data_IF_984815488886
#
_entry.id   IF_984815488886
#
_cell.length_a   1.000
_cell.length_b   1.000
_cell.length_c   1.000
_cell.angle_alpha   90.00
_cell.angle_beta   90.00
_cell.angle_gamma   90.00
#
_symmetry.space_group_name_H-M   'P 1'
#
loop_
_entity.id
_entity.type
_entity.pdbx_description
1 polymer ?
#
# COMPACT_ATOMS: atom_id res chain seq x y z
N UNK A 1 -7.90 -31.24 -6.36
CA UNK A 1 -7.68 -30.11 -6.87
C UNK A 1 -7.79 -28.71 -5.83
N UNK A 2 -6.78 -27.87 -5.95
CA UNK A 2 -7.14 -26.60 -5.23
C UNK A 2 -6.87 -25.45 -6.30
N UNK A 3 -7.71 -24.83 -6.75
CA UNK A 3 -7.67 -23.57 -7.58
C UNK A 3 -6.72 -22.63 -6.84
N UNK A 4 -6.29 -21.75 -7.20
CA UNK A 4 -5.08 -20.68 -7.06
C UNK A 4 -6.23 -19.41 -6.86
N UNK A 5 -6.70 -18.70 -5.16
CA UNK A 5 -6.86 -17.62 -4.47
C UNK A 5 -7.21 -16.92 -5.62
N UNK A 6 -8.35 -16.19 -6.47
CA UNK A 6 -8.05 -15.32 -6.91
C UNK A 6 -7.61 -13.70 -6.94
N UNK A 7 -6.87 -13.58 -7.94
CA UNK A 7 -6.30 -12.03 -7.55
C UNK A 7 -6.33 -11.18 -8.81
N UNK A 8 -6.42 -9.96 -9.03
CA UNK A 8 -6.82 -9.04 -10.17
C UNK A 8 -5.81 -8.03 -9.38
N UNK A 9 -4.98 -7.15 -9.81
CA UNK A 9 -3.84 -6.23 -9.98
C UNK A 9 -4.38 -4.81 -11.28
N UNK A 10 -4.99 -4.19 -10.83
CA UNK A 10 -5.38 -2.82 -12.26
C UNK A 10 -5.18 -1.71 -11.73
N UNK A 11 -4.60 -0.81 -12.59
CA UNK A 11 -4.44 0.46 -12.61
C UNK A 11 -4.02 1.17 -14.44
N UNK A 12 -4.87 1.85 -14.70
CA UNK A 12 -4.62 2.71 -16.04
C UNK A 12 -3.17 3.58 -16.55
N UNK A 13 -3.12 3.93 -17.70
CA UNK A 13 -2.00 4.31 -17.94
C UNK A 13 -2.11 6.47 -17.47
N UNK A 14 -2.67 6.71 -17.37
CA UNK A 14 -3.63 7.87 -16.47
C UNK A 14 -3.21 8.02 -15.60
N UNK A 15 -3.66 7.08 -14.78
CA UNK A 15 -3.05 7.18 -13.14
C UNK A 15 -2.11 7.11 -12.56
N UNK A 16 -0.95 6.31 -14.07
CA UNK A 16 0.13 6.20 -13.45
C UNK A 16 0.76 7.35 -13.70
N UNK A 17 0.29 8.04 -14.58
CA UNK A 17 0.85 9.82 -14.71
C UNK A 17 0.48 10.88 -14.39
N UNK A 18 -0.59 10.27 -13.88
CA UNK A 18 -1.57 11.74 -12.75
C UNK A 18 -0.57 11.28 -11.68
N UNK A 19 -0.16 10.36 -11.17
CA UNK A 19 0.54 10.09 -10.01
C UNK A 19 2.19 10.59 -10.35
N UNK A 20 2.50 10.51 -11.48
CA UNK A 20 3.99 10.93 -11.84
C UNK A 20 3.92 12.50 -11.65
N UNK A 21 2.86 12.91 -12.20
CA UNK A 21 2.75 14.35 -11.65
C UNK A 21 2.93 14.92 -10.85
N UNK A 22 2.12 14.03 -9.97
CA UNK A 22 1.43 15.21 -8.40
C UNK A 22 3.54 14.66 -7.75
N UNK A 23 3.58 13.53 -8.03
CA UNK A 23 5.22 13.79 -7.29
C UNK A 23 6.33 14.68 -7.99
N UNK A 24 5.96 15.14 -8.69
CA UNK A 24 6.60 15.67 -9.22
C UNK A 24 6.41 17.54 -8.47
N UNK A 25 4.98 17.79 -8.27
CA UNK A 25 4.54 19.35 -7.71
C UNK A 25 5.02 18.88 -6.29
N UNK A 26 5.20 18.07 -5.70
CA UNK A 26 4.76 18.05 -4.30
C UNK A 26 6.06 17.77 -3.90
N UNK A 27 7.08 18.02 -2.77
CA UNK A 27 7.90 17.87 -1.91
C UNK A 27 7.79 16.76 -1.30
N UNK A 28 6.94 16.28 -0.75
CA UNK A 28 6.87 15.12 0.35
C UNK A 28 5.26 14.24 -0.07
N UNK A 29 4.88 13.68 -0.95
CA UNK A 29 4.04 12.73 -1.68
C UNK A 29 3.79 11.79 -0.25
N UNK A 30 2.29 11.43 -0.69
CA UNK A 30 1.40 11.03 0.59
C UNK A 30 0.54 9.86 -0.31
N UNK A 31 0.03 8.55 0.25
CA UNK A 31 -0.12 7.76 -0.60
C UNK A 31 -0.75 7.31 1.01
N UNK A 32 -2.54 6.71 0.18
CA UNK A 32 -3.18 5.92 1.73
C UNK A 32 -3.59 5.04 0.91
N UNK A 33 -3.82 4.16 1.63
CA UNK A 33 -4.04 2.34 1.16
C UNK A 33 -5.04 1.64 2.14
N UNK A 34 -6.14 1.42 1.82
CA UNK A 34 -7.10 1.32 2.20
C UNK A 34 -7.92 -0.24 1.79
N UNK A 35 -8.63 -1.22 2.26
CA UNK A 35 -9.18 -2.15 2.07
C UNK A 35 -10.26 -2.56 2.58
N UNK A 36 -11.21 -2.77 2.02
CA UNK A 36 -12.80 -2.78 1.59
C UNK A 36 -12.96 -3.76 1.46
N UNK A 37 -14.00 -4.99 2.28
CA UNK A 37 -14.54 -5.98 2.03
C UNK A 37 -16.45 -5.96 1.64
N UNK A 38 -16.59 -7.15 0.91
CA UNK A 38 -18.17 -7.46 0.92
C UNK A 38 -18.07 -6.52 -0.27
N UNK A 39 -17.69 -5.55 -0.83
CA UNK A 39 -18.09 -4.76 -2.37
C UNK A 39 -18.48 -5.47 -3.67
N UNK A 40 -17.85 -6.64 -3.72
CA UNK A 40 -17.76 -7.94 -4.64
C UNK A 40 -18.60 -8.99 -4.76
N UNK A 41 -19.55 -9.41 -5.07
CA UNK A 41 -20.15 -10.78 -4.88
C UNK A 41 -19.11 -11.88 -5.11
N UNK A 42 -19.44 -12.80 -4.38
CA UNK A 42 -18.54 -14.29 -4.54
C UNK A 42 -19.20 -15.07 -5.99
N UNK A 43 -18.02 -15.11 -6.86
CA UNK A 43 -18.79 -16.00 -7.91
C UNK A 43 -17.77 -17.55 -7.94
N UNK A 44 -18.16 -18.41 -9.30
CA UNK A 44 -17.83 -19.34 -9.38
C UNK A 44 -16.56 -19.22 -9.86
N UNK A 45 -15.27 -20.37 -10.03
CA UNK A 45 -14.31 -20.51 -10.21
C UNK A 45 -14.06 -21.33 -11.50
N UNK A 46 -14.44 -21.42 -12.34
CA UNK A 46 -14.07 -22.30 -13.14
C UNK A 46 -15.43 -23.18 -13.23
N UNK A 47 -16.84 -22.46 -12.85
CA UNK A 47 -17.69 -23.33 -12.32
C UNK A 47 -18.09 -24.07 -11.30
N UNK A 48 -17.38 -24.89 -10.92
CA UNK A 48 -16.77 -25.67 -9.84
C UNK A 48 -16.96 -24.82 -7.90
N UNK A 49 -16.03 -23.78 -8.01
CA UNK A 49 -15.96 -23.83 -6.83
C UNK A 49 -16.07 -22.01 -6.41
N UNK A 50 -16.57 -21.55 -5.55
CA UNK A 50 -16.58 -20.45 -4.79
C UNK A 50 -15.99 -19.96 -4.39
N UNK A 51 -15.40 -18.36 -4.89
CA UNK A 51 -14.85 -17.62 -4.41
C UNK A 51 -15.11 -17.27 -2.56
N UNK A 52 -13.78 -17.04 -1.86
CA UNK A 52 -14.15 -17.18 -0.65
C UNK A 52 -14.56 -15.43 -0.45
N UNK A 53 -14.15 -14.56 0.66
CA UNK A 53 -14.65 -13.38 0.46
C UNK A 53 -13.26 -12.77 -0.52
N UNK A 54 -14.08 -11.56 -0.90
CA UNK A 54 -12.97 -10.54 -2.21
C UNK A 54 -12.77 -9.66 -1.15
N UNK A 55 -11.82 -9.24 -0.88
CA UNK A 55 -11.27 -7.73 -0.39
C UNK A 55 -11.38 -6.49 -1.67
N UNK A 56 -11.80 -5.39 -1.70
CA UNK A 56 -10.71 -4.49 -2.91
C UNK A 56 -9.51 -3.77 -2.06
N UNK A 57 -8.71 -3.54 -2.66
CA UNK A 57 -7.48 -2.73 -1.96
C UNK A 57 -7.95 -1.16 -3.15
N UNK A 58 -7.84 -0.70 -2.35
CA UNK A 58 -7.12 0.74 -3.09
C UNK A 58 -6.33 1.37 -2.20
N UNK A 59 -5.35 1.90 -3.32
CA UNK A 59 -4.49 2.92 -3.11
C UNK A 59 -4.86 4.61 -3.91
N UNK A 60 -4.75 5.54 -2.89
CA UNK A 60 -5.27 6.82 -3.18
C UNK A 60 -3.91 7.70 -3.17
N UNK A 61 -4.65 8.92 -3.72
CA UNK A 61 -3.19 10.60 -2.93
C UNK A 61 -4.57 11.05 -2.85
N UNK A 62 -4.26 12.10 -1.72
CA UNK A 62 -5.43 13.42 -1.58
C UNK A 62 -4.40 14.53 -1.98
N UNK A 63 -4.70 15.45 -2.96
CA UNK A 63 -3.64 16.73 -3.32
C UNK A 63 -4.29 18.18 -2.86
N UNK A 64 -3.92 18.07 -1.50
CA UNK A 64 -3.79 19.39 -0.85
C UNK A 64 -4.12 20.52 -1.48
N UNK A 65 -2.66 20.68 -2.56
CA UNK A 65 -3.02 21.86 -3.29
C UNK A 65 -3.81 21.72 -4.37
N UNK A 66 -4.45 21.31 -5.36
CA UNK A 66 -5.20 20.99 -5.72
C UNK A 66 -6.85 20.70 -4.89
N UNK A 67 -6.64 20.35 -3.90
CA UNK A 67 -7.89 19.70 -3.28
C UNK A 67 -8.70 18.99 -4.06
N UNK A 68 -7.94 17.85 -4.72
CA UNK A 68 -8.59 16.82 -5.52
C UNK A 68 -7.91 15.53 -4.92
N UNK A 69 -8.92 14.41 -4.85
CA UNK A 69 -8.45 12.73 -4.66
C UNK A 69 -8.26 12.42 -6.06
N UNK A 70 -7.78 11.30 -6.16
CA UNK A 70 -7.26 11.00 -7.19
C UNK A 70 -6.73 8.90 -6.95
N UNK A 71 -7.43 7.83 -7.29
CA UNK A 71 -7.25 6.46 -7.03
C UNK A 71 -5.82 6.02 -7.88
N UNK A 72 -4.88 5.46 -7.54
CA UNK A 72 -3.57 5.24 -7.65
C UNK A 72 -2.99 3.87 -8.64
N UNK A 73 -3.95 3.00 -8.08
CA UNK A 73 -3.83 1.66 -8.34
C UNK A 73 -5.09 0.93 -7.33
N UNK A 74 -5.18 -0.09 -7.83
CA UNK A 74 -6.45 -1.21 -7.25
C UNK A 74 -5.76 -2.59 -7.38
N UNK A 75 -6.15 -3.71 -6.15
CA UNK A 75 -6.18 -4.74 -6.25
C UNK A 75 -7.59 -5.55 -5.32
N UNK A 76 -8.53 -6.48 -6.52
CA UNK A 76 -9.25 -7.51 -5.80
C UNK A 76 -8.95 -8.67 -5.63
N UNK A 77 -8.73 -9.07 -4.20
CA UNK A 77 -8.08 -10.40 -3.97
C UNK A 77 -8.90 -11.26 -2.81
N UNK A 78 -8.66 -12.49 -3.01
CA UNK A 78 -8.95 -13.48 -1.82
C UNK A 78 -7.89 -13.39 -0.79
N UNK A 79 -6.72 -13.29 -1.17
CA UNK A 79 -5.78 -13.43 -0.46
C UNK A 79 -5.60 -12.03 0.72
N UNK A 80 -5.28 -11.65 1.66
CA UNK A 80 -5.22 -11.06 2.66
C UNK A 80 -3.85 -11.02 3.13
N UNK A 81 -3.00 -11.36 2.40
CA UNK A 81 -1.42 -11.72 2.94
C UNK A 81 -0.77 -10.74 2.73
N UNK A 82 0.43 -9.90 3.64
CA UNK A 82 1.30 -9.14 3.31
C UNK A 82 2.04 -9.75 2.04
N UNK A 83 2.43 -10.59 1.67
CA UNK A 83 2.71 -11.12 0.09
C UNK A 83 2.03 -10.96 -1.08
N UNK A 84 0.93 -11.04 -1.18
CA UNK A 84 0.12 -10.49 -1.94
C UNK A 84 -0.29 -9.08 -2.05
N UNK A 85 -0.47 -8.40 -0.95
CA UNK A 85 -0.19 -7.07 -0.73
C UNK A 85 1.21 -6.35 -1.59
N UNK A 86 2.09 -6.85 -0.74
CA UNK A 86 3.23 -6.84 -1.27
C UNK A 86 3.18 -6.70 -3.41
N UNK A 87 3.34 -8.00 -3.59
CA UNK A 87 3.20 -8.16 -4.91
C UNK A 87 2.59 -7.16 -5.73
N UNK A 88 1.48 -6.72 -5.20
CA UNK A 88 0.63 -5.58 -5.98
C UNK A 88 0.88 -4.74 -5.73
N UNK A 89 1.41 -3.57 -4.69
CA UNK A 89 2.52 -2.47 -4.70
C UNK A 89 3.60 -2.29 -5.69
N UNK A 90 4.78 -3.38 -5.27
CA UNK A 90 6.01 -3.80 -6.32
C UNK A 90 5.53 -3.91 -7.56
N UNK A 91 4.19 -4.23 -8.14
CA UNK A 91 3.79 -4.16 -9.44
C UNK A 91 3.20 -2.99 -10.10
N UNK A 92 2.92 -2.11 -9.31
CA UNK A 92 2.76 -0.76 -9.27
C UNK A 92 3.68 -0.09 -9.31
N UNK A 93 5.13 -0.32 -8.88
CA UNK A 93 6.08 0.59 -8.56
C UNK A 93 7.09 0.24 -9.95
N UNK A 94 6.82 -0.70 -10.57
CA UNK A 94 7.41 -0.92 -12.05
C UNK A 94 6.95 -0.30 -12.81
N UNK A 95 6.34 0.13 -12.68
CA UNK A 95 5.53 1.42 -13.61
C UNK A 95 6.72 2.71 -13.80
N UNK A 96 7.61 2.35 -12.81
CA UNK A 96 8.48 3.34 -12.99
C UNK A 96 7.82 4.60 -12.32
N UNK A 97 6.70 5.08 -10.93
CA UNK A 97 6.44 5.36 -10.59
C UNK A 97 7.16 6.09 -9.02
N UNK A 98 7.32 6.90 -8.94
CA UNK A 98 8.40 7.41 -7.58
C UNK A 98 7.53 7.10 -6.35
N UNK A 99 8.46 6.32 -5.70
CA UNK A 99 8.55 5.95 -3.83
C UNK A 99 7.82 7.07 -3.14
N UNK A 100 7.01 6.98 -2.79
CA UNK A 100 5.93 7.83 -1.60
C UNK A 100 6.92 8.02 -0.73
N UNK A 101 6.84 9.32 0.43
CA UNK A 101 7.67 9.66 1.42
C UNK A 101 6.40 8.99 2.16
N UNK A 102 5.27 9.10 2.23
CA UNK A 102 4.21 8.65 3.34
C UNK A 102 3.24 7.92 3.05
N UNK A 103 3.14 6.55 3.58
CA UNK A 103 1.81 6.23 3.23
C UNK A 103 0.96 6.19 4.59
N UNK A 104 -0.46 6.04 4.24
CA UNK A 104 -1.17 6.07 5.41
C UNK A 104 -2.39 5.16 5.27
N UNK A 105 -2.26 3.97 6.37
CA UNK A 105 -3.16 3.04 6.37
C UNK A 105 -3.75 2.75 7.67
N UNK A 106 -4.76 1.91 7.63
CA UNK A 106 -5.27 1.16 8.85
C UNK A 106 -3.66 0.17 9.63
N UNK A 107 -4.50 -0.10 11.31
CA UNK A 107 -3.54 -0.99 11.69
C UNK A 107 -3.56 -2.78 11.17
N UNK A 108 -4.15 -2.90 9.96
CA UNK A 108 -3.57 -4.18 9.32
C UNK A 108 -1.91 -4.61 9.34
N UNK A 109 -1.53 -5.98 10.37
CA UNK A 109 -0.58 -5.82 9.96
C UNK A 109 -0.07 -6.62 8.84
N UNK A 110 -1.01 -7.11 7.86
CA UNK A 110 -0.73 -7.45 6.39
C UNK A 110 -0.16 -6.43 5.27
N UNK A 111 -1.34 -5.44 5.77
CA UNK A 111 -0.65 -3.55 5.33
C UNK A 111 0.39 -3.19 5.46
N UNK A 112 1.20 -2.93 6.87
CA UNK A 112 2.03 -3.01 7.41
C UNK A 112 2.99 -3.45 6.93
N UNK A 113 3.22 -5.25 7.23
CA UNK A 113 4.34 -5.31 6.43
C UNK A 113 4.05 -5.64 5.24
N UNK A 114 3.95 -5.32 4.01
CA UNK A 114 3.61 -5.04 2.93
C UNK A 114 4.08 -3.46 2.13
N UNK A 115 3.85 -2.67 2.92
CA UNK A 115 4.22 -1.36 2.88
C UNK A 115 5.54 -1.09 3.39
N UNK A 116 6.04 -1.59 4.41
CA UNK A 116 7.41 -1.30 4.79
C UNK A 116 8.45 -2.36 3.62
N UNK A 117 7.87 -3.48 3.65
CA UNK A 117 8.98 -4.62 2.50
C UNK A 117 8.84 -3.49 0.99
N UNK A 118 7.67 -2.77 0.83
CA UNK A 118 7.81 -2.34 -0.58
C UNK A 118 8.04 -0.76 -0.80
N UNK A 119 7.95 0.22 0.44
CA UNK A 119 8.42 1.31 0.75
C UNK A 119 9.36 2.17 0.97
N UNK A 120 10.03 1.41 2.25
CA UNK A 120 11.07 1.58 2.87
C UNK A 120 12.55 0.67 2.55
N UNK A 121 13.85 1.08 3.13
CA UNK A 121 14.84 -0.20 3.24
C UNK A 121 14.88 -1.06 3.88
N UNK A 122 13.51 -0.85 4.73
CA UNK A 122 13.63 -2.12 5.46
C UNK A 122 13.21 -3.67 5.10
N UNK A 123 13.87 -4.46 5.19
CA UNK A 123 13.08 -6.23 5.03
C UNK A 123 12.21 -6.68 5.60
N UNK A 124 11.56 -5.91 6.77
CA UNK A 124 10.77 -6.72 7.90
C UNK A 124 9.74 -5.31 8.54
N UNK A 125 8.87 -5.56 8.19
CA UNK A 125 7.78 -4.78 9.22
C UNK A 125 8.96 -4.75 10.92
N UNK A 126 9.10 -5.59 11.69
CA UNK A 126 9.64 -5.48 13.05
C UNK A 126 11.10 -4.68 13.01
N UNK A 127 11.92 -5.21 11.86
CA UNK A 127 13.00 -3.79 11.77
C UNK A 127 12.23 -2.11 11.37
N UNK A 128 12.00 -1.88 10.66
CA UNK A 128 11.08 -0.74 10.30
C UNK A 128 10.89 -0.15 11.70
N UNK A 129 9.76 -0.71 12.50
CA UNK A 129 9.37 -0.23 13.82
C UNK A 129 10.87 -0.20 14.78
N UNK A 130 11.97 -1.47 14.84
CA UNK A 130 12.21 -0.77 15.74
C UNK A 130 13.64 0.02 15.71
N UNK A 131 13.56 0.32 13.96
CA UNK A 131 14.74 1.76 14.03
C UNK A 131 13.86 2.72 14.19
N UNK A 132 12.39 2.82 14.38
CA UNK A 132 11.94 4.33 14.55
C UNK A 132 11.46 4.39 16.11
N UNK A 133 11.71 3.62 16.28
CA UNK A 133 12.02 3.78 18.16
C UNK A 133 12.88 4.06 18.42
N UNK A 134 14.25 3.13 17.98
CA UNK A 134 15.62 3.90 18.29
C UNK A 134 16.06 5.58 17.51
N UNK A 135 15.37 5.65 17.02
CA UNK A 135 15.61 7.28 16.21
C UNK A 135 14.66 8.24 17.35
N UNK A 136 13.14 7.50 18.12
CA UNK A 136 12.69 8.20 18.95
C UNK A 136 13.25 8.61 20.47
N UNK A 137 13.94 7.73 20.73
CA UNK A 137 14.37 7.30 22.60
C UNK A 137 15.97 7.43 21.88
N UNK A 138 16.37 8.23 20.58
CA UNK A 138 17.49 8.88 20.57
C UNK A 138 18.90 7.95 20.55
N UNK A 139 18.15 6.62 20.03
CA UNK A 139 19.48 5.62 20.15
C UNK A 139 19.76 5.60 19.03
N UNK A 140 19.95 5.91 17.94
CA UNK A 140 19.76 6.01 16.83
C UNK A 140 20.09 7.45 16.07
N UNK A 141 21.25 8.16 15.41
CA UNK A 141 20.47 9.60 15.17
C UNK A 141 19.63 9.80 13.55
N UNK A 142 19.00 11.13 13.86
CA UNK A 142 18.06 11.18 13.01
C UNK A 142 18.77 11.74 11.81
N UNK A 143 19.66 10.92 10.88
CA UNK A 143 19.94 11.27 9.48
C UNK A 143 19.43 10.62 8.54
N UNK A 144 19.74 11.13 7.30
CA UNK A 144 19.61 10.52 6.03
C UNK A 144 19.56 8.96 5.64
N UNK A 145 20.70 8.29 6.87
CA UNK A 145 20.78 7.09 6.71
C UNK A 145 19.76 6.18 7.27
N UNK A 146 19.22 6.47 8.58
CA UNK A 146 18.25 5.63 9.04
C UNK A 146 16.79 5.87 8.83
N UNK A 147 16.68 7.47 8.65
CA UNK A 147 15.36 8.05 8.54
C UNK A 147 14.70 6.86 7.15
N UNK A 148 13.91 6.10 7.41
CA UNK A 148 12.67 5.75 6.66
C UNK A 148 12.66 6.32 5.49
N UNK A 149 13.31 5.67 3.97
CA UNK A 149 12.70 6.16 2.80
C UNK A 149 11.11 7.06 2.92
N UNK A 150 9.81 5.94 3.05
CA UNK A 150 8.71 5.86 3.21
C UNK A 150 8.44 6.11 4.81
N UNK A 151 7.60 7.12 5.06
CA UNK A 151 6.95 7.22 6.85
C UNK A 151 5.83 6.44 6.63
N UNK A 152 5.53 5.40 7.55
CA UNK A 152 4.37 4.86 7.85
C UNK A 152 3.37 5.54 8.75
N UNK A 153 2.41 5.76 8.38
CA UNK A 153 1.26 6.56 9.46
C UNK A 153 -0.06 5.52 9.80
N UNK A 154 -0.57 5.18 11.02
CA UNK A 154 -2.10 4.68 11.30
C UNK A 154 -3.05 5.49 11.06
N UNK A 155 -4.16 5.06 10.81
CA UNK A 155 -5.26 5.69 11.42
C UNK A 155 -5.68 4.94 12.13
N UNK A 156 -6.64 5.74 13.61
CA UNK A 156 -7.22 4.98 14.45
C UNK A 156 -8.61 5.49 14.10
N UNK A 157 -9.48 4.19 13.95
CA UNK A 157 -10.69 4.60 13.97
C UNK A 157 -11.17 4.53 15.13
N UNK A 158 -11.18 5.40 16.35
CA UNK A 158 -11.43 5.41 17.44
C UNK A 158 -12.63 6.48 17.62
N UNK A 159 -13.67 6.71 17.00
CA UNK A 159 -14.32 7.58 17.92
C UNK A 159 -14.56 7.24 19.04
#
# INVERSE_FOLDING_TARGET
MGSDPFFIHYHCTEQIHIYRNYCKSVEYPRLVIDATGSVVKNFSKFGFEKTRCLFVYEALVHDNIKSTSFTVTNMISERHTSIAIFNWLAKWISCDVHNPKETICDQSIALLSAISRCFTQYSSLKDYIQICADIVFENLPSDSYWLPKCFIRTINNNN
#
